data_IF_724911344390
#
_entry.id   IF_724911344390
#
_cell.length_a   1.000
_cell.length_b   1.000
_cell.length_c   1.000
_cell.angle_alpha   90.00
_cell.angle_beta   90.00
_cell.angle_gamma   90.00
#
_symmetry.space_group_name_H-M   'P 1'
#
loop_
_entity.id
_entity.type
_entity.pdbx_description
1 polymer ?
#
# COMPACT_ATOMS: atom_id res chain seq x y z
N UNK A 1 -19.43 -11.66 -6.47
CA UNK A 1 -20.06 -10.31 -6.23
C UNK A 1 -20.81 -10.82 -4.55
N UNK A 2 -20.54 -9.72 -4.06
CA UNK A 2 -21.24 -9.68 -2.83
C UNK A 2 -20.67 -7.99 -2.51
N UNK A 3 -22.23 -7.70 -2.54
CA UNK A 3 -22.69 -6.12 -2.60
C UNK A 3 -23.02 -6.12 -1.09
N UNK A 4 -21.60 -4.85 -0.36
CA UNK A 4 -21.30 -4.48 1.14
C UNK A 4 -20.98 -3.18 1.00
N UNK A 5 -21.39 -2.55 -0.42
CA UNK A 5 -21.73 -0.70 0.10
C UNK A 5 -22.95 -0.46 0.97
N UNK A 6 -23.18 -1.21 2.72
CA UNK A 6 -23.94 -0.70 2.95
C UNK A 6 -24.45 0.92 3.35
N UNK A 7 -24.95 1.75 2.61
CA UNK A 7 -25.27 2.85 3.03
C UNK A 7 -25.27 3.15 4.40
N UNK A 8 -24.76 4.06 5.06
CA UNK A 8 -24.94 4.37 6.65
C UNK A 8 -27.01 4.17 6.90
N UNK A 9 -26.85 3.52 7.63
CA UNK A 9 -28.58 3.06 8.47
C UNK A 9 -28.95 4.37 8.66
N UNK A 10 -28.89 5.69 8.46
CA UNK A 10 -30.02 6.54 9.15
C UNK A 10 -31.59 6.35 9.40
N UNK A 11 -31.85 6.72 11.15
CA UNK A 11 -32.44 6.40 11.72
C UNK A 11 -34.04 7.16 11.39
N UNK A 12 -33.68 8.20 10.26
CA UNK A 12 -34.87 8.93 10.19
C UNK A 12 -34.29 10.01 8.72
N UNK A 13 -35.20 10.05 7.73
CA UNK A 13 -35.27 11.33 7.23
C UNK A 13 -34.52 12.69 7.33
N UNK A 14 -34.65 13.10 8.48
CA UNK A 14 -33.99 14.33 9.02
C UNK A 14 -33.01 14.08 9.10
N UNK A 15 -32.41 13.03 10.39
CA UNK A 15 -30.90 12.69 10.54
C UNK A 15 -30.10 12.49 8.95
N UNK A 16 -30.87 11.99 7.72
CA UNK A 16 -29.99 12.19 6.89
C UNK A 16 -29.98 13.69 6.16
N UNK A 17 -31.20 14.47 6.41
CA UNK A 17 -30.43 15.48 5.60
C UNK A 17 -29.70 16.87 6.39
N UNK A 18 -30.39 16.31 8.20
CA UNK A 18 -29.01 16.99 8.52
C UNK A 18 -27.97 16.61 8.79
N UNK A 19 -26.99 14.86 8.05
CA UNK A 19 -25.79 15.14 8.25
C UNK A 19 -25.36 15.29 6.55
N UNK A 20 -26.12 15.57 5.30
CA UNK A 20 -25.87 16.16 3.77
C UNK A 20 -25.99 17.75 4.28
N UNK A 21 -26.97 18.15 4.92
CA UNK A 21 -26.15 19.34 5.23
C UNK A 21 -25.02 20.08 6.09
N UNK A 22 -24.66 18.99 6.98
CA UNK A 22 -23.42 19.31 7.76
C UNK A 22 -22.19 18.99 6.74
N UNK A 23 -21.98 17.60 5.81
CA UNK A 23 -21.46 17.29 4.77
C UNK A 23 -20.88 18.53 3.78
N UNK A 24 -22.24 19.33 3.73
CA UNK A 24 -21.99 20.35 2.80
C UNK A 24 -21.81 21.78 3.50
N UNK A 25 -21.66 21.93 4.66
CA UNK A 25 -21.58 22.80 5.64
C UNK A 25 -19.77 23.33 5.65
N UNK A 26 -19.56 24.16 4.63
CA UNK A 26 -18.01 24.64 4.65
C UNK A 26 -17.25 25.30 6.20
N UNK A 27 -17.93 25.12 7.23
CA UNK A 27 -17.66 25.80 8.79
C UNK A 27 -16.31 25.01 9.07
N UNK A 28 -15.34 25.92 8.74
CA UNK A 28 -13.90 26.25 9.27
C UNK A 28 -12.66 25.39 9.33
N UNK A 29 -12.45 24.56 8.02
CA UNK A 29 -11.10 23.99 8.22
C UNK A 29 -10.17 24.31 7.92
N UNK A 30 -9.56 24.78 8.70
CA UNK A 30 -8.32 25.39 8.70
C UNK A 30 -7.09 24.34 8.10
N UNK A 31 -6.38 25.21 6.97
CA UNK A 31 -5.66 24.15 5.83
C UNK A 31 -6.90 24.08 4.65
N UNK A 32 -7.29 24.40 3.83
CA UNK A 32 -8.04 24.26 2.35
C UNK A 32 -7.07 24.38 1.59
N UNK A 33 -5.63 22.76 1.05
CA UNK A 33 -5.11 22.98 0.17
C UNK A 33 -5.97 22.07 -0.83
N UNK A 34 -5.77 22.07 -2.18
CA UNK A 34 -5.91 22.06 -3.27
C UNK A 34 -6.51 19.69 -3.35
N UNK A 35 -5.38 19.23 -2.80
CA UNK A 35 -4.97 18.03 -2.52
C UNK A 35 -6.30 17.68 -1.37
N UNK A 36 -6.04 18.56 0.02
CA UNK A 36 -6.82 18.10 1.05
C UNK A 36 -8.48 18.29 0.81
N UNK A 37 -8.87 18.68 -0.20
CA UNK A 37 -10.34 19.01 -0.92
C UNK A 37 -10.73 18.08 -1.23
N UNK A 38 -9.89 17.14 -2.23
CA UNK A 38 -9.59 15.89 -3.11
C UNK A 38 -9.80 15.08 -2.09
N UNK A 39 -8.82 14.69 -0.99
CA UNK A 39 -8.98 14.11 -0.23
C UNK A 39 -10.34 13.64 0.60
N UNK A 40 -10.80 15.03 0.80
CA UNK A 40 -11.94 14.90 1.90
C UNK A 40 -12.76 13.87 1.12
N UNK A 41 -12.62 14.84 -0.44
CA UNK A 41 -13.94 14.51 -1.55
C UNK A 41 -14.05 13.05 -1.58
N UNK A 42 -13.24 12.38 -1.47
CA UNK A 42 -13.24 10.63 -1.67
C UNK A 42 -13.28 9.78 -0.51
N UNK A 43 -12.90 10.50 0.55
CA UNK A 43 -13.11 9.68 2.30
C UNK A 43 -14.38 10.25 2.21
N UNK A 44 -15.50 11.12 1.88
CA UNK A 44 -16.85 11.08 2.14
C UNK A 44 -17.19 10.05 1.70
N UNK A 45 -18.39 9.71 2.57
CA UNK A 45 -19.55 8.58 2.20
C UNK A 45 -20.95 9.35 1.94
N UNK A 46 -20.96 10.47 2.36
CA UNK A 46 -22.54 10.83 2.60
C UNK A 46 -22.43 12.74 1.87
N UNK A 47 -22.44 12.49 0.50
CA UNK A 47 -23.19 11.65 -0.13
C UNK A 47 -21.81 10.77 -0.80
N UNK A 48 -22.34 9.37 -1.28
CA UNK A 48 -21.52 9.29 -1.78
C UNK A 48 -20.23 9.78 -3.13
N UNK A 49 -19.30 9.44 -2.92
CA UNK A 49 -17.94 10.67 -4.05
C UNK A 49 -18.46 9.83 -5.29
N UNK A 50 -18.99 11.13 -5.83
CA UNK A 50 -18.52 10.92 -7.81
C UNK A 50 -17.04 10.39 -8.05
N UNK A 51 -17.06 9.80 -9.06
CA UNK A 51 -15.43 8.68 -9.54
C UNK A 51 -15.76 9.30 -11.00
N UNK A 52 -16.39 10.02 -11.48
CA UNK A 52 -16.19 10.34 -13.13
C UNK A 52 -14.86 11.40 -13.19
N UNK A 53 -13.91 11.31 -12.59
CA UNK A 53 -13.15 12.53 -12.73
C UNK A 53 -11.62 11.02 -11.88
N UNK A 54 -12.00 10.07 -11.92
CA UNK A 54 -11.57 9.01 -11.67
C UNK A 54 -10.67 7.84 -12.83
N UNK A 55 -9.37 7.76 -12.87
CA UNK A 55 -8.66 6.99 -14.22
C UNK A 55 -9.00 5.83 -13.62
N UNK A 56 -9.85 4.84 -14.49
CA UNK A 56 -9.87 3.29 -14.65
C UNK A 56 -9.06 3.14 -15.92
N UNK A 57 -7.79 2.67 -15.91
CA UNK A 57 -6.96 1.96 -16.47
C UNK A 57 -7.37 0.85 -17.02
N UNK A 58 -8.05 -0.09 -16.41
CA UNK A 58 -8.21 -1.17 -16.19
C UNK A 58 -9.40 -1.18 -17.23
N UNK A 59 -10.26 -0.46 -17.11
CA UNK A 59 -11.16 -0.68 -18.04
C UNK A 59 -11.58 1.08 -18.60
N UNK A 60 -10.48 0.84 -20.12
CA UNK A 60 -10.70 2.19 -20.80
C UNK A 60 -12.01 2.58 -21.12
N UNK A 61 -13.02 2.26 -21.52
CA UNK A 61 -14.37 2.21 -21.82
C UNK A 61 -15.08 3.22 -20.25
N UNK A 62 -14.22 3.02 -19.29
CA UNK A 62 -15.02 3.87 -18.53
C UNK A 62 -14.99 4.99 -18.27
N UNK A 63 -13.49 5.82 -18.73
CA UNK A 63 -12.98 6.78 -18.92
C UNK A 63 -13.97 7.72 -19.97
N UNK A 64 -13.99 9.03 -19.35
CA UNK A 64 -14.17 10.48 -20.43
C UNK A 64 -13.59 10.77 -21.12
N UNK A 65 -13.49 11.24 -21.97
CA UNK A 65 -12.44 11.78 -23.74
C UNK A 65 -11.59 12.31 -23.12
N UNK A 66 -12.25 13.41 -21.56
CA UNK A 66 -10.71 13.69 -20.83
C UNK A 66 -10.21 13.70 -20.35
N UNK A 67 -10.37 12.25 -19.61
CA UNK A 67 -9.51 10.89 -19.08
C UNK A 67 -8.52 10.49 -19.92
N UNK A 68 -8.89 9.76 -20.88
CA UNK A 68 -8.43 9.25 -22.33
C UNK A 68 -7.18 10.38 -22.58
N UNK A 69 -7.50 11.75 -22.88
CA UNK A 69 -6.83 12.51 -23.48
C UNK A 69 -5.73 12.83 -22.47
N UNK A 70 -5.80 12.29 -21.11
CA UNK A 70 -4.54 12.27 -20.16
C UNK A 70 -3.66 10.95 -19.99
N UNK A 71 -4.28 9.70 -20.73
CA UNK A 71 -3.76 8.49 -20.69
C UNK A 71 -2.63 8.74 -21.72
N UNK A 72 -1.46 7.99 -21.53
CA UNK A 72 -0.57 7.52 -22.78
C UNK A 72 -0.41 6.35 -22.85
N UNK A 73 -0.20 5.45 -23.88
CA UNK A 73 -0.35 3.66 -24.08
C UNK A 73 1.25 3.70 -24.15
N UNK A 74 1.83 2.33 -23.67
CA UNK A 74 3.69 2.66 -23.41
C UNK A 74 3.73 0.80 -23.46
N UNK A 75 4.44 0.79 -24.24
CA UNK A 75 4.99 -0.74 -24.18
C UNK A 75 6.44 -0.93 -23.17
N UNK A 76 6.32 -1.78 -22.49
CA UNK A 76 7.74 -2.36 -21.77
C UNK A 76 8.54 -2.84 -22.17
N UNK A 77 10.13 -2.66 -21.88
CA UNK A 77 11.07 -3.53 -22.71
C UNK A 77 10.76 -4.91 -22.70
N UNK A 78 10.71 -5.41 -21.63
CA UNK A 78 10.43 -6.77 -21.64
C UNK A 78 8.90 -7.18 -20.63
N UNK A 79 8.87 -8.88 -21.32
CA UNK A 79 7.34 -8.74 -20.39
C UNK A 79 7.33 -9.48 -18.91
N UNK A 80 6.91 -9.16 -17.93
CA UNK A 80 7.23 -8.97 -16.81
C UNK A 80 6.67 -10.88 -16.51
N UNK A 81 6.05 -11.91 -16.91
CA UNK A 81 6.28 -13.12 -17.16
C UNK A 81 7.26 -13.62 -17.33
N UNK A 82 7.94 -13.51 -18.65
CA UNK A 82 9.04 -13.42 -19.10
C UNK A 82 10.43 -13.30 -18.11
N UNK A 83 10.54 -12.10 -17.20
CA UNK A 83 11.19 -11.63 -16.14
C UNK A 83 11.24 -12.67 -15.21
N UNK A 84 9.97 -12.97 -14.29
CA UNK A 84 9.77 -13.74 -13.29
C UNK A 84 8.41 -14.63 -13.26
N UNK A 85 8.43 -15.77 -12.69
CA UNK A 85 7.45 -17.00 -12.75
C UNK A 85 6.52 -16.71 -11.80
N UNK A 86 6.85 -15.56 -10.74
CA UNK A 86 5.69 -15.23 -10.03
C UNK A 86 5.00 -14.27 -10.47
N UNK A 87 5.14 -13.80 -11.40
CA UNK A 87 3.68 -13.58 -11.99
C UNK A 87 2.43 -14.36 -12.57
N UNK A 88 3.37 -15.45 -12.86
CA UNK A 88 1.90 -16.57 -13.30
C UNK A 88 2.32 -16.50 -14.69
N UNK A 89 1.10 -16.79 -15.20
CA UNK A 89 1.04 -16.51 -17.09
C UNK A 89 -0.67 -16.11 -16.96
N UNK A 90 -1.00 -15.30 -17.86
CA UNK A 90 -2.20 -14.75 -18.72
C UNK A 90 -2.30 -13.68 -19.63
N UNK A 91 -3.22 -13.47 -19.77
CA UNK A 91 -2.64 -12.67 -21.39
C UNK A 91 -2.17 -10.84 -21.06
N UNK A 92 -2.62 -10.86 -20.20
CA UNK A 92 -2.19 -9.40 -19.45
C UNK A 92 -0.78 -9.18 -19.17
N UNK A 93 0.21 -10.44 -19.04
CA UNK A 93 1.20 -10.37 -18.34
C UNK A 93 2.54 -11.22 -19.87
N UNK A 94 1.91 -11.74 -20.33
CA UNK A 94 2.49 -11.89 -22.03
C UNK A 94 2.68 -10.74 -22.78
N UNK A 95 1.45 -9.76 -22.13
CA UNK A 95 1.50 -8.31 -22.63
C UNK A 95 2.34 -7.53 -22.25
N UNK A 96 3.22 -6.43 -23.36
CA UNK A 96 3.77 -5.69 -22.70
C UNK A 96 3.56 -4.11 -22.32
N UNK A 97 1.91 -4.32 -22.21
CA UNK A 97 1.11 -2.99 -22.56
C UNK A 97 1.14 -2.15 -21.13
N UNK A 98 1.74 -1.06 -21.15
CA UNK A 98 1.28 -0.04 -19.79
C UNK A 98 1.26 0.80 -20.11
N UNK A 99 0.70 2.12 -19.14
CA UNK A 99 0.34 3.54 -18.99
C UNK A 99 0.78 4.35 -18.14
N UNK A 100 0.97 5.74 -18.65
CA UNK A 100 1.20 6.75 -18.10
C UNK A 100 0.40 8.44 -18.26
N UNK A 101 1.18 9.03 -17.45
CA UNK A 101 -0.02 10.42 -17.95
C UNK A 101 1.12 11.70 -18.22
N UNK A 102 0.05 12.39 -19.70
CA UNK A 102 0.84 13.15 -19.50
C UNK A 102 1.47 14.40 -19.06
N UNK A 103 0.61 14.96 -18.22
CA UNK A 103 0.97 16.05 -17.29
C UNK A 103 1.32 15.65 -15.82
N UNK A 104 2.22 14.46 -15.97
CA UNK A 104 3.38 13.80 -14.86
C UNK A 104 4.01 13.36 -15.42
N UNK A 105 5.04 13.96 -15.75
CA UNK A 105 6.41 13.36 -16.53
C UNK A 105 7.52 13.01 -15.03
N UNK A 106 8.06 11.93 -15.21
CA UNK A 106 8.94 11.37 -14.39
C UNK A 106 7.92 9.98 -13.76
N UNK A 107 6.52 10.25 -13.78
CA UNK A 107 5.57 8.67 -13.32
C UNK A 107 5.54 7.69 -14.13
N UNK A 108 6.46 6.68 -13.53
CA UNK A 108 6.25 5.28 -14.31
C UNK A 108 5.45 4.47 -15.34
N UNK A 109 5.85 4.13 -15.73
CA UNK A 109 4.51 3.25 -17.12
C UNK A 109 3.42 2.42 -15.34
N UNK A 110 2.41 2.92 -15.04
CA UNK A 110 1.16 2.30 -14.65
C UNK A 110 1.15 0.65 -15.63
N UNK A 111 1.96 -0.54 -15.17
CA UNK A 111 1.48 -1.64 -15.78
C UNK A 111 0.40 -1.99 -15.18
N UNK A 112 -0.94 -2.40 -16.00
CA UNK A 112 -2.21 -3.33 -15.52
C UNK A 112 -1.99 -4.70 -15.21
N UNK A 113 -2.21 -5.00 -14.49
CA UNK A 113 -1.97 -6.73 -14.35
C UNK A 113 -1.49 -7.63 -14.71
N UNK A 114 -0.32 -7.56 -14.23
CA UNK A 114 0.48 -8.42 -14.59
C UNK A 114 0.51 -10.02 -13.80
N UNK A 115 0.06 -10.05 -12.50
CA UNK A 115 -0.22 -11.10 -11.86
C UNK A 115 -1.45 -12.30 -12.49
N UNK A 116 -1.04 -13.33 -12.94
CA UNK A 116 -2.22 -14.30 -13.13
C UNK A 116 -2.95 -14.57 -11.57
N UNK A 117 -4.27 -14.98 -11.64
CA UNK A 117 -5.26 -14.51 -10.24
C UNK A 117 -4.25 -15.71 -9.59
N UNK A 118 -3.76 -16.72 -9.50
CA UNK A 118 -3.01 -17.68 -8.64
C UNK A 118 -1.52 -16.96 -7.82
N UNK A 119 -0.55 -16.70 -8.80
CA UNK A 119 -0.15 -15.53 -8.52
C UNK A 119 -0.60 -14.67 -7.46
N UNK A 120 -1.18 -13.78 -7.64
CA UNK A 120 -2.00 -12.64 -6.87
C UNK A 120 -2.18 -13.30 -5.29
N UNK A 121 -2.86 -14.64 -5.57
CA UNK A 121 -3.27 -15.14 -4.26
C UNK A 121 -1.81 -15.63 -3.42
N UNK A 122 -0.97 -16.12 -3.95
CA UNK A 122 0.17 -16.74 -3.41
C UNK A 122 1.55 -15.53 -2.87
N UNK A 123 0.93 -14.17 -3.69
CA UNK A 123 2.14 -13.17 -3.30
C UNK A 123 0.78 -12.49 -1.97
N UNK A 124 -0.54 -12.48 -1.96
CA UNK A 124 -1.06 -12.34 -0.44
C UNK A 124 -0.59 -13.57 1.02
N UNK A 125 -0.70 -14.46 0.10
CA UNK A 125 -0.56 -15.86 1.14
C UNK A 125 0.90 -15.36 1.86
N UNK A 126 2.16 -14.55 0.97
CA UNK A 126 3.26 -14.65 1.32
C UNK A 126 3.35 -13.53 2.20
N UNK A 127 2.80 -12.40 2.07
CA UNK A 127 2.95 -11.39 3.20
C UNK A 127 2.06 -11.58 3.81
N UNK A 128 1.36 -12.50 4.45
CA UNK A 128 -0.17 -12.82 5.45
C UNK A 128 1.01 -13.46 5.89
N UNK A 129 1.86 -14.45 6.01
CA UNK A 129 2.36 -15.82 6.61
C UNK A 129 4.00 -15.51 6.57
N UNK A 130 4.41 -16.02 5.94
CA UNK A 130 6.12 -15.44 5.71
C UNK A 130 6.76 -14.60 6.09
N UNK A 131 6.16 -13.15 5.24
CA UNK A 131 7.00 -11.69 5.71
C UNK A 131 6.14 -11.36 6.47
N UNK A 132 5.07 -12.15 7.41
CA UNK A 132 4.48 -11.47 9.00
C UNK A 132 5.73 -12.61 10.08
N UNK A 133 6.14 -13.26 9.99
CA UNK A 133 7.50 -13.59 10.89
C UNK A 133 8.49 -12.49 10.77
N UNK A 134 9.37 -13.28 12.01
CA UNK A 134 10.72 -12.11 12.16
C UNK A 134 11.32 -13.18 11.39
N UNK A 135 12.27 -12.36 11.05
CA UNK A 135 13.28 -11.09 12.09
C UNK A 135 12.20 -9.83 10.82
N UNK A 136 11.24 -9.91 10.63
CA UNK A 136 10.68 -8.56 9.76
C UNK A 136 9.82 -7.85 10.98
N UNK A 137 9.73 -6.87 11.28
CA UNK A 137 8.51 -6.36 12.47
C UNK A 137 7.69 -5.71 11.78
N UNK A 138 6.57 -5.47 12.48
CA UNK A 138 5.35 -5.16 12.13
C UNK A 138 4.56 -4.06 13.25
N UNK A 139 3.53 -3.41 13.06
CA UNK A 139 2.91 -2.41 14.22
C UNK A 139 2.81 -3.65 15.55
N UNK A 140 2.56 -4.86 15.12
CA UNK A 140 2.08 -5.68 16.62
C UNK A 140 3.27 -5.69 17.48
N UNK A 141 4.77 -5.71 17.52
CA UNK A 141 5.75 -5.65 17.75
C UNK A 141 5.34 -4.72 18.91
N UNK A 142 5.42 -3.49 18.66
CA UNK A 142 5.22 -2.48 19.38
C UNK A 142 4.89 -2.86 20.81
N UNK A 143 3.79 -3.45 20.80
CA UNK A 143 3.15 -3.63 22.03
C UNK A 143 2.80 -5.09 22.29
N UNK A 144 3.13 -6.17 21.55
CA UNK A 144 2.90 -7.56 21.78
C UNK A 144 4.06 -8.35 21.77
N UNK A 145 4.27 -9.56 22.49
CA UNK A 145 5.29 -10.24 22.59
C UNK A 145 4.78 -11.27 21.19
N UNK A 146 5.06 -10.77 20.06
CA UNK A 146 4.55 -11.58 18.78
C UNK A 146 5.85 -12.98 18.82
N UNK A 147 5.19 -13.73 18.14
CA UNK A 147 6.08 -15.57 18.13
C UNK A 147 6.73 -15.10 16.89
N UNK A 148 8.03 -15.60 16.44
CA UNK A 148 8.77 -15.72 15.36
C UNK A 148 8.29 -16.36 14.65
N UNK A 149 7.14 -17.63 14.86
CA UNK A 149 6.24 -17.94 13.53
C UNK A 149 5.20 -17.03 12.92
N UNK A 150 5.15 -16.05 13.73
CA UNK A 150 4.11 -14.88 13.63
C UNK A 150 2.79 -15.15 13.62
N UNK A 151 1.91 -13.71 13.51
CA UNK A 151 0.45 -14.17 14.20
C UNK A 151 -0.41 -15.11 13.20
N UNK A 152 0.03 -14.92 12.11
CA UNK A 152 -0.74 -15.80 10.58
C UNK A 152 -0.79 -17.11 11.32
N UNK A 153 0.18 -17.59 12.07
CA UNK A 153 0.38 -19.30 12.52
C UNK A 153 -0.43 -19.37 13.87
N UNK A 154 -0.71 -18.88 14.58
CA UNK A 154 -1.65 -18.47 15.46
C UNK A 154 -2.77 -18.61 15.28
N UNK A 155 -3.50 -17.79 14.34
CA UNK A 155 -4.49 -17.67 13.58
C UNK A 155 -5.45 -18.67 13.24
N UNK A 156 -4.23 -19.39 12.57
CA UNK A 156 -4.50 -20.94 11.61
C UNK A 156 -4.87 -21.89 12.83
N UNK A 157 -3.81 -21.68 13.59
CA UNK A 157 -4.03 -22.88 14.63
C UNK A 157 -5.25 -22.41 15.38
N UNK A 158 -5.96 -21.41 15.93
CA UNK A 158 -7.45 -20.87 16.70
C UNK A 158 -8.50 -20.89 15.83
N UNK A 159 -8.66 -21.45 14.18
CA UNK A 159 -9.75 -21.47 13.10
C UNK A 159 -9.87 -22.86 13.23
N UNK A 160 -8.74 -23.37 13.29
CA UNK A 160 -8.75 -25.05 12.99
C UNK A 160 -9.20 -25.82 14.62
N UNK A 161 -9.25 -24.63 15.90
CA UNK A 161 -9.61 -25.86 16.74
C UNK A 161 -8.64 -25.99 17.53
N UNK A 162 -7.39 -25.97 17.14
CA UNK A 162 -5.98 -26.97 17.76
C UNK A 162 -5.46 -26.01 18.69
N UNK A 163 -6.04 -24.51 18.87
CA UNK A 163 -5.81 -23.91 20.05
C UNK A 163 -7.42 -23.26 20.85
N UNK A 164 -7.48 -22.96 22.22
CA UNK A 164 -8.70 -22.52 22.74
C UNK A 164 -8.66 -22.05 23.54
N UNK A 165 -9.44 -21.00 23.98
CA UNK A 165 -9.30 -19.73 25.27
C UNK A 165 -8.28 -20.10 26.16
N UNK A 166 -8.55 -21.78 26.77
CA UNK A 166 -7.95 -22.44 28.06
C UNK A 166 -6.26 -22.33 28.07
N UNK A 167 -6.25 -21.94 26.64
CA UNK A 167 -4.34 -22.45 25.93
C UNK A 167 -3.60 -21.28 26.17
N UNK A 168 -2.98 -21.45 27.41
CA UNK A 168 -1.98 -20.04 27.46
C UNK A 168 -1.33 -19.13 26.38
N UNK A 169 -0.72 -20.54 25.24
CA UNK A 169 -1.01 -19.45 23.70
C UNK A 169 -2.03 -18.80 22.94
N UNK A 170 -3.14 -18.53 23.56
CA UNK A 170 -4.26 -18.30 23.10
C UNK A 170 -4.51 -16.59 22.77
N UNK A 171 -3.90 -16.18 23.59
CA UNK A 171 -3.90 -15.00 23.71
C UNK A 171 -2.56 -14.70 23.87
N UNK A 172 -2.24 -13.23 23.04
CA UNK A 172 -0.79 -13.25 22.78
C UNK A 172 -0.22 -12.22 23.55
N UNK A 173 0.64 -12.56 24.71
CA UNK A 173 0.98 -11.49 25.86
C UNK A 173 1.48 -9.97 24.85
N UNK A 174 0.98 -9.22 25.93
CA UNK A 174 2.00 -7.71 26.29
C UNK A 174 3.49 -8.09 25.96
N UNK A 175 4.11 -7.05 25.23
CA UNK A 175 5.46 -6.81 25.38
C UNK A 175 5.81 -6.57 26.73
N UNK A 176 6.63 -6.83 27.94
CA UNK A 176 7.83 -6.82 29.31
C UNK A 176 7.92 -5.02 28.91
N UNK A 177 8.24 -4.50 29.90
CA UNK A 177 9.05 -3.36 30.10
C UNK A 177 10.52 -3.78 30.33
N UNK A 178 11.15 -3.87 28.77
CA UNK A 178 12.68 -3.71 28.99
C UNK A 178 12.92 -2.73 28.58
N UNK A 179 14.00 -2.20 29.05
CA UNK A 179 14.60 -0.68 29.08
C UNK A 179 15.97 -1.04 28.12
N UNK A 180 15.96 -1.88 27.33
CA UNK A 180 16.42 -1.95 26.37
C UNK A 180 16.54 -1.08 24.60
N UNK A 181 18.01 -0.28 25.45
CA UNK A 181 18.44 0.77 24.48
C UNK A 181 18.70 0.10 23.16
N UNK A 182 18.51 -1.27 22.35
CA UNK A 182 18.41 -1.47 21.71
C UNK A 182 17.87 -2.14 20.78
N UNK A 183 16.54 -1.76 20.88
CA UNK A 183 15.37 -1.60 20.10
C UNK A 183 15.17 -0.63 19.32
N UNK A 184 16.26 -1.35 17.71
CA UNK A 184 15.70 -0.79 16.66
C UNK A 184 14.23 -0.39 15.76
N UNK A 185 14.14 0.55 15.27
CA UNK A 185 13.16 0.68 14.58
C UNK A 185 11.93 1.67 15.08
N UNK A 186 10.94 1.61 15.03
CA UNK A 186 9.65 2.21 14.95
C UNK A 186 9.33 2.01 16.36
N UNK A 187 9.92 1.62 17.35
CA UNK A 187 9.91 0.75 18.84
C UNK A 187 10.49 0.98 20.12
N UNK A 188 12.05 1.15 20.22
CA UNK A 188 12.22 1.99 21.34
C UNK A 188 11.77 2.84 21.90
N UNK A 189 10.84 3.87 21.27
CA UNK A 189 10.05 4.95 21.92
C UNK A 189 8.13 4.93 21.59
N UNK A 190 8.06 3.78 20.71
CA UNK A 190 6.72 4.39 20.28
C UNK A 190 6.35 4.35 21.71
N UNK A 191 4.88 5.34 21.98
CA UNK A 191 3.96 6.01 23.31
C UNK A 191 3.21 4.15 23.91
N UNK A 192 3.47 3.82 25.15
CA UNK A 192 2.62 2.16 25.36
C UNK A 192 1.83 2.41 25.71
N UNK A 193 0.48 2.76 25.10
CA UNK A 193 -0.59 2.53 25.13
C UNK A 193 -0.89 1.72 26.68
N UNK A 194 -1.50 2.30 27.90
CA UNK A 194 -1.50 1.60 29.50
C UNK A 194 -2.69 1.17 29.63
N UNK A 195 -3.76 1.22 28.72
CA UNK A 195 -4.93 0.56 28.12
C UNK A 195 -5.15 -0.55 27.12
N UNK A 196 -4.01 -1.47 26.89
CA UNK A 196 -3.93 -1.98 25.62
C UNK A 196 -4.43 -3.21 26.67
N UNK A 197 -5.40 -4.18 25.69
CA UNK A 197 -5.73 -4.99 26.40
C UNK A 197 -5.10 -6.16 25.33
N UNK A 198 -4.71 -7.72 26.55
CA UNK A 198 -4.35 -8.79 25.55
C UNK A 198 -4.92 -9.46 24.97
N UNK A 199 -4.98 -9.72 23.70
CA UNK A 199 -5.67 -9.92 22.26
C UNK A 199 -5.88 -11.24 22.21
N UNK A 200 -6.51 -11.95 21.36
CA UNK A 200 -6.48 -13.39 20.71
C UNK A 200 -5.90 -13.08 19.12
N UNK A 201 -5.35 -14.31 18.51
CA UNK A 201 -4.62 -14.13 17.05
C UNK A 201 -6.02 -13.60 16.21
N UNK A 202 -7.26 -13.70 15.94
CA UNK A 202 -8.20 -13.84 15.16
C UNK A 202 -8.48 -11.94 15.48
N UNK A 203 -8.16 -11.36 16.46
CA UNK A 203 -8.30 -9.84 16.31
C UNK A 203 -7.10 -8.89 16.15
N UNK A 204 -5.72 -9.74 16.24
CA UNK A 204 -4.67 -9.66 15.78
C UNK A 204 -4.17 -9.28 14.71
N UNK A 205 -4.51 -10.06 13.79
CA UNK A 205 -4.42 -10.56 12.43
C UNK A 205 -5.25 -8.99 11.38
N UNK A 206 -6.48 -8.74 12.78
CA UNK A 206 -7.05 -7.65 11.70
C UNK A 206 -6.65 -5.97 12.24
N UNK A 207 -5.62 -6.34 13.05
CA UNK A 207 -4.53 -5.14 13.89
C UNK A 207 -3.28 -5.24 13.05
N UNK A 208 -2.79 -5.85 12.32
CA UNK A 208 -1.97 -5.75 11.55
C UNK A 208 -2.29 -4.10 10.62
N UNK A 209 -1.34 -3.45 10.48
CA UNK A 209 -1.23 -2.51 9.86
C UNK A 209 -0.24 -2.00 8.61
N UNK A 210 0.83 -2.56 9.01
CA UNK A 210 2.09 -2.50 8.58
C UNK A 210 3.50 -3.44 8.76
N UNK A 211 4.06 -3.86 8.02
CA UNK A 211 5.75 -4.76 7.90
C UNK A 211 6.85 -4.10 7.42
N UNK A 212 7.80 -3.71 7.81
CA UNK A 212 8.93 -3.29 7.63
C UNK A 212 9.73 -4.76 7.16
N UNK A 213 10.71 -4.58 5.61
CA UNK A 213 11.09 -5.91 5.21
C UNK A 213 12.46 -5.18 4.85
N UNK A 214 14.02 -5.90 5.08
CA UNK A 214 15.04 -5.11 5.44
C UNK A 214 15.82 -4.40 5.81
N UNK A 215 15.98 -3.25 5.29
CA UNK A 215 15.93 -1.91 6.43
C UNK A 215 15.04 -1.42 6.65
N UNK A 216 15.45 -1.59 8.62
CA UNK A 216 14.43 -0.87 9.34
C UNK A 216 14.12 0.57 9.22
N UNK A 217 12.77 0.90 9.08
CA UNK A 217 12.63 2.63 9.32
C UNK A 217 12.15 2.95 10.14
N UNK A 218 12.90 3.95 10.75
CA UNK A 218 12.53 4.47 11.90
C UNK A 218 11.65 5.48 11.65
N UNK A 219 10.01 5.33 12.22
CA UNK A 219 9.06 6.71 12.32
C UNK A 219 9.18 7.31 12.78
N UNK A 220 9.99 7.81 13.99
CA UNK A 220 10.08 9.13 14.84
C UNK A 220 11.36 9.73 13.89
N UNK A 221 12.42 9.33 13.16
CA UNK A 221 13.51 10.00 13.18
C UNK A 221 13.08 10.08 11.45
N UNK A 222 12.36 9.25 10.36
CA UNK A 222 12.12 9.08 9.27
C UNK A 222 13.24 8.56 8.49
N UNK A 223 14.16 8.03 8.81
CA UNK A 223 15.44 7.61 8.74
C UNK A 223 15.51 6.01 8.57
N UNK A 224 16.40 5.33 7.46
CA UNK A 224 16.30 4.28 7.39
C UNK A 224 17.74 3.60 8.28
N UNK A 225 17.87 2.83 9.54
CA UNK A 225 18.57 2.42 10.48
C UNK A 225 19.94 1.38 9.64
N UNK A 226 20.51 1.82 8.78
CA UNK A 226 22.03 1.82 8.43
C UNK A 226 22.50 0.30 8.90
N UNK A 227 22.56 0.51 10.54
CA UNK A 227 23.29 -0.81 11.14
C UNK A 227 22.83 -1.91 11.00
N UNK A 228 21.34 -1.84 11.18
CA UNK A 228 20.28 -3.62 11.18
C UNK A 228 19.70 -3.88 9.70
N UNK A 229 20.59 -4.48 9.58
CA UNK A 229 19.68 -5.08 8.25
C UNK A 229 19.13 -6.73 8.03
N UNK A 230 18.10 -6.90 8.03
CA UNK A 230 17.25 -7.72 7.90
C UNK A 230 17.24 -8.57 6.59
N UNK A 231 17.22 -9.42 6.21
CA UNK A 231 17.18 -10.19 5.08
C UNK A 231 15.75 -9.60 4.36
N UNK A 232 15.78 -9.08 3.21
CA UNK A 232 15.08 -8.48 2.13
C UNK A 232 14.04 -10.51 1.71
N UNK A 233 12.89 -9.77 1.52
CA UNK A 233 11.81 -11.19 1.20
C UNK A 233 12.36 -11.65 -0.34
N UNK A 234 12.92 -12.44 -0.84
CA UNK A 234 13.30 -12.91 -2.07
C UNK A 234 12.61 -12.91 -3.02
N UNK A 235 10.68 -13.28 -2.86
CA UNK A 235 9.60 -13.20 -3.86
C UNK A 235 9.47 -12.08 -4.42
N UNK A 236 9.05 -10.71 -3.47
CA UNK A 236 9.32 -9.75 -3.67
C UNK A 236 10.47 -9.15 -4.16
N UNK A 237 11.50 -9.52 -3.88
CA UNK A 237 12.49 -8.83 -4.36
C UNK A 237 12.61 -8.98 -6.08
N UNK A 238 12.18 -10.35 -6.12
CA UNK A 238 12.69 -11.00 -7.72
C UNK A 238 11.48 -10.30 -8.31
N UNK A 239 9.80 -10.08 -7.93
CA UNK A 239 9.17 -9.32 -8.22
C UNK A 239 9.75 -7.60 -8.62
N UNK A 240 9.80 -7.16 -7.51
CA UNK A 240 10.28 -5.69 -8.00
C UNK A 240 11.64 -6.01 -8.58
N UNK A 241 12.62 -6.23 -9.01
CA UNK A 241 13.59 -6.04 -9.60
C UNK A 241 13.02 -6.67 -11.23
N UNK A 242 12.14 -7.27 -11.08
CA UNK A 242 11.31 -8.05 -12.87
C UNK A 242 10.66 -6.68 -13.36
N UNK A 243 10.21 -5.79 -12.34
CA UNK A 243 9.79 -4.79 -12.78
C UNK A 243 10.35 -3.88 -12.82
N UNK A 244 11.76 -3.12 -12.49
CA UNK A 244 13.02 -2.48 -12.95
C UNK A 244 13.12 -2.40 -14.35
N UNK A 245 13.37 -3.90 -14.57
CA UNK A 245 14.04 -4.08 -15.65
C UNK A 245 13.17 -4.13 -17.06
N UNK A 246 11.91 -4.50 -16.51
CA UNK A 246 10.41 -4.18 -17.31
C UNK A 246 10.62 -2.99 -18.11
N UNK A 247 10.78 -1.89 -17.26
CA UNK A 247 10.32 -0.11 -17.30
C UNK A 247 11.48 0.65 -17.52
N UNK A 248 12.62 -0.09 -17.92
CA UNK A 248 14.26 0.44 -18.63
C UNK A 248 13.70 0.76 -20.17
N UNK A 249 14.25 2.32 -20.17
CA UNK A 249 13.86 2.68 -21.22
C UNK A 249 12.73 2.97 -21.83
N UNK A 250 11.38 3.01 -20.82
CA UNK A 250 10.26 3.18 -21.14
C UNK A 250 9.92 4.42 -20.73
N UNK A 251 9.26 5.34 -21.26
CA UNK A 251 8.17 6.48 -21.29
C UNK A 251 8.02 7.23 -22.41
N UNK A 252 7.51 8.34 -22.62
CA UNK A 252 6.82 9.46 -23.17
C UNK A 252 7.48 10.63 -22.71
N UNK A 253 7.65 11.20 -24.50
CA UNK A 253 7.99 12.65 -24.90
C UNK A 253 6.88 13.08 -25.61
N UNK A 254 6.25 14.06 -24.79
CA UNK A 254 5.42 14.71 -25.68
C UNK A 254 6.01 15.68 -26.88
N UNK A 255 4.79 16.41 -27.57
CA UNK A 255 5.05 16.66 -29.32
C UNK A 255 6.23 17.86 -28.98
N UNK A 256 5.96 18.99 -27.51
CA UNK A 256 6.87 19.95 -26.83
C UNK A 256 8.41 19.62 -26.75
N UNK A 257 8.82 18.30 -26.80
CA UNK A 257 9.69 17.62 -26.28
C UNK A 257 9.92 17.32 -25.00
N UNK A 258 8.78 18.12 -24.09
CA UNK A 258 8.50 17.64 -22.62
C UNK A 258 8.10 16.28 -22.33
N UNK A 259 8.79 15.81 -21.54
CA UNK A 259 8.68 14.08 -21.05
C UNK A 259 9.58 13.61 -20.27
N UNK A 260 9.37 12.23 -20.03
CA UNK A 260 10.20 11.15 -19.11
C UNK A 260 10.69 10.05 -20.16
N UNK A 261 11.74 9.40 -19.95
CA UNK A 261 12.18 8.63 -20.22
C UNK A 261 12.85 7.51 -19.04
N UNK A 262 12.40 6.64 -18.63
CA UNK A 262 13.30 5.85 -17.49
C UNK A 262 14.64 5.32 -17.82
N UNK A 263 15.71 6.35 -17.88
CA UNK A 263 16.82 5.52 -17.93
C UNK A 263 17.97 4.82 -16.93
N UNK A 264 16.71 4.71 -15.47
CA UNK A 264 17.57 3.69 -14.50
C UNK A 264 18.03 2.05 -15.39
N UNK A 265 19.22 1.98 -14.86
CA UNK A 265 19.51 0.38 -15.33
C UNK A 265 19.27 -0.52 -14.72
N UNK A 266 17.91 -1.76 -14.76
CA UNK A 266 17.59 -2.87 -14.28
C UNK A 266 18.74 -3.78 -13.37
N UNK A 267 19.58 -3.90 -14.15
CA UNK A 267 20.57 -4.53 -13.84
C UNK A 267 21.04 -3.97 -12.26
N UNK A 268 20.83 -2.57 -11.97
CA UNK A 268 21.40 -1.40 -11.01
C UNK A 268 20.39 -1.83 -9.41
N UNK A 269 19.43 -2.00 -9.74
CA UNK A 269 18.29 -2.26 -8.89
C UNK A 269 18.61 -3.54 -8.05
N UNK A 270 18.55 -2.92 -6.80
CA UNK A 270 18.69 -3.84 -5.60
C UNK A 270 17.55 -3.39 -4.90
N UNK A 271 16.31 -4.34 -4.28
CA UNK A 271 15.58 -3.83 -3.32
C UNK A 271 16.18 -4.09 -1.91
N UNK A 272 16.29 -3.30 -1.09
CA UNK A 272 16.70 -3.51 0.28
C UNK A 272 15.97 -2.68 1.08
N UNK A 273 15.15 -1.79 1.07
CA UNK A 273 13.79 -1.66 2.08
C UNK A 273 12.51 -2.04 1.79
N UNK A 274 11.91 -2.44 2.24
CA UNK A 274 10.10 -2.23 1.98
C UNK A 274 9.23 -2.54 2.98
N UNK A 275 7.87 -1.96 2.84
CA UNK A 275 6.66 -1.79 3.52
C UNK A 275 5.47 -2.62 3.04
N UNK A 276 5.02 -3.56 3.61
CA UNK A 276 3.66 -3.87 3.33
C UNK A 276 2.85 -3.69 3.85
N UNK A 277 1.78 -2.64 3.50
CA UNK A 277 0.82 -2.02 4.38
C UNK A 277 -0.64 -2.97 4.25
N UNK A 278 -1.29 -2.98 4.99
CA UNK A 278 -2.44 -3.74 5.43
C UNK A 278 -3.65 -2.87 5.67
N UNK A 279 -4.68 -2.32 4.64
CA UNK A 279 -5.69 -1.41 5.09
C UNK A 279 -7.44 -2.13 5.28
N UNK A 280 -8.36 -1.96 5.92
CA UNK A 280 -9.15 -2.11 6.53
C UNK A 280 -10.11 -1.10 5.57
N UNK A 281 -11.08 -1.78 4.99
CA UNK A 281 -12.42 -0.98 4.04
C UNK A 281 -12.21 0.62 4.79
N UNK A 282 -11.85 1.23 6.10
CA UNK A 282 -12.40 2.40 6.12
C UNK A 282 -10.97 3.21 6.53
N UNK A 283 -9.61 2.25 6.42
CA UNK A 283 -8.73 3.20 6.24
C UNK A 283 -8.16 3.77 5.44
N UNK A 284 -7.07 4.79 5.66
CA UNK A 284 -6.53 5.69 4.37
C UNK A 284 -5.41 6.42 4.99
N UNK A 285 -4.55 6.43 3.54
CA UNK A 285 -3.40 7.10 3.82
C UNK A 285 -3.33 8.60 3.60
N UNK A 286 -2.82 8.91 4.61
CA UNK A 286 -2.81 10.81 4.33
C UNK A 286 -1.82 11.32 3.14
N UNK A 287 -1.57 12.53 2.65
CA UNK A 287 -0.93 12.74 1.61
C UNK A 287 0.38 12.67 2.74
N UNK A 288 1.58 12.54 2.04
CA UNK A 288 3.17 12.35 2.28
C UNK A 288 3.55 12.28 0.92
N UNK A 289 5.23 12.82 1.05
CA UNK A 289 6.17 12.27 -0.14
C UNK A 289 6.96 11.63 1.00
N UNK A 290 7.70 10.64 0.23
CA UNK A 290 8.91 9.56 0.27
C UNK A 290 10.43 10.32 -0.19
N UNK A 291 11.00 10.54 1.18
CA UNK A 291 11.88 11.03 0.91
C UNK A 291 13.31 10.87 1.85
N UNK A 292 13.05 9.25 2.12
CA UNK A 292 13.73 8.74 3.15
C UNK A 292 14.81 8.21 2.55
N UNK A 293 14.86 7.43 1.32
CA UNK A 293 15.87 6.86 0.63
C UNK A 293 17.08 8.08 0.16
N UNK A 294 18.45 7.55 0.41
CA UNK A 294 19.59 8.01 -0.12
C UNK A 294 19.28 8.59 -1.38
N UNK A 295 19.02 7.74 -2.50
CA UNK A 295 18.99 7.17 -3.76
C UNK A 295 17.45 7.49 -4.24
N UNK A 296 17.63 8.69 -5.06
CA UNK A 296 16.44 9.02 -5.52
C UNK A 296 15.81 9.01 -7.16
N UNK A 297 17.27 8.19 -7.44
CA UNK A 297 17.05 7.90 -8.85
C UNK A 297 16.61 6.31 -8.98
N UNK A 298 16.86 5.42 -8.29
CA UNK A 298 16.01 4.37 -8.55
C UNK A 298 14.75 4.51 -8.06
N UNK A 299 13.65 3.40 -8.87
CA UNK A 299 12.45 3.46 -8.93
C UNK A 299 11.99 3.14 -7.58
N UNK A 300 10.77 3.84 -7.17
CA UNK A 300 9.90 2.72 -6.14
C UNK A 300 8.92 2.00 -6.73
N UNK A 301 9.18 0.86 -6.34
CA UNK A 301 7.79 -0.12 -6.67
C UNK A 301 6.51 -0.26 -6.01
N UNK A 302 5.09 -0.37 -6.02
CA UNK A 302 4.27 -0.32 -5.52
C UNK A 302 3.41 -0.94 -6.12
N UNK A 303 2.81 -2.19 -5.03
CA UNK A 303 1.81 -3.31 -5.58
C UNK A 303 0.67 -3.22 -5.37
N UNK A 304 -0.58 -3.42 -5.34
CA UNK A 304 -1.53 -3.34 -4.44
C UNK A 304 -2.40 -4.83 -5.32
N UNK A 305 -2.92 -5.29 -4.17
CA UNK A 305 -3.35 -6.78 -3.87
C UNK A 305 -4.63 -6.59 -3.26
N UNK A 306 -5.70 -7.28 -3.32
CA UNK A 306 -6.78 -7.23 -3.19
C UNK A 306 -8.41 -6.49 -3.40
N UNK A 307 -8.69 -5.41 -2.59
CA UNK A 307 -9.84 -4.69 -2.88
C UNK A 307 -9.09 -3.17 -3.63
N UNK A 308 -10.23 -2.70 -4.25
CA UNK A 308 -9.52 -1.17 -5.30
C UNK A 308 -9.28 -0.48 -3.91
N UNK A 309 -8.71 1.03 -4.58
CA UNK A 309 -8.39 2.03 -4.03
C UNK A 309 -8.60 3.10 -4.55
N UNK A 310 -8.49 4.13 -3.79
CA UNK A 310 -8.07 5.51 -5.03
C UNK A 310 -6.98 6.12 -4.28
N UNK A 311 -6.03 6.21 -5.70
CA UNK A 311 -4.85 6.80 -5.59
C UNK A 311 -4.84 8.12 -6.01
N UNK A 312 -4.53 9.20 -5.26
CA UNK A 312 -4.40 10.62 -5.68
C UNK A 312 -2.58 10.67 -5.53
N UNK A 313 -2.30 11.20 -6.45
CA UNK A 313 -1.07 11.77 -7.34
C UNK A 313 -1.10 13.15 -7.37
N UNK A 314 -0.13 13.84 -6.47
CA UNK A 314 -0.02 15.34 -6.83
C UNK A 314 1.00 15.87 -7.16
N UNK A 315 0.85 17.22 -7.41
CA UNK A 315 2.32 17.82 -7.76
C UNK A 315 3.50 17.92 -6.48
N UNK A 316 4.38 19.03 -7.38
CA UNK A 316 5.29 19.21 -6.30
C UNK A 316 4.74 20.39 -4.97
N UNK A 317 3.51 20.68 -4.95
CA UNK A 317 3.01 21.25 -3.61
C UNK A 317 1.85 20.92 -3.08
N UNK A 318 0.95 20.67 -2.34
CA UNK A 318 -0.04 20.51 -1.57
C UNK A 318 -1.33 21.19 -2.62
N UNK A 319 -0.93 22.74 -3.40
CA UNK A 319 -2.01 23.32 -3.67
C UNK A 319 -1.82 22.86 -5.44
N UNK A 320 -1.64 22.26 -5.35
CA UNK A 320 -2.21 21.23 -7.20
C UNK A 320 -2.81 20.58 -7.05
N UNK A 321 -4.27 20.67 -7.79
CA UNK A 321 -5.19 19.70 -7.62
C UNK A 321 -4.40 18.14 -8.54
N UNK A 322 -4.61 16.84 -7.21
CA UNK A 322 -4.35 15.62 -8.23
C UNK A 322 -5.48 15.40 -8.75
#
# INVERSE_FOLDING_TARGET
MSDTTKAPKFKSRRQEKLALKNAQSNKSYVNQTAFRAIERKYRTRLPPPDFSDVLDFANLENNTPENLDKIVRLELKHSLAQLSPLFGTNEHNQGRLCYTLKDHPGNLPRGFTSFAPDAQRNVIKSCLREHAKHPNLSNLDAHYDVPDAGIWSLYQKSVKGEITPQDAIYYVPLKEKSDDEDEVGAYGDAPKDSNLAVLPPFQLVRRLRWITCGYQYNWLDKTYALEKRYPFPEDIGEIATAVTKAIEGVGYTGIDGQGYINQYEGDKFSPEAGVINYYQLKDSLMAHVDKSEINMDAPLISFSLGHSCIYLLGGATRDITP
#
